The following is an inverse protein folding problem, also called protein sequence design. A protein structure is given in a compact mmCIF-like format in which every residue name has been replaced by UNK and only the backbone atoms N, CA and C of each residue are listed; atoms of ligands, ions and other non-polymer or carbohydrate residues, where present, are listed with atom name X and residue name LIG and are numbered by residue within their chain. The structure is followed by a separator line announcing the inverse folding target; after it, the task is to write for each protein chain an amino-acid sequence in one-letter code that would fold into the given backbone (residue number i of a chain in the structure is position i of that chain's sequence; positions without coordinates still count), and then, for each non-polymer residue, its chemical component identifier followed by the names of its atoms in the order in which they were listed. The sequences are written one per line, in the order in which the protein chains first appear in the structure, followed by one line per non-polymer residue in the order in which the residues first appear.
data_IF_561760072473
#
_entry.id   IF_561760072473
#
_cell.length_a   1.000
_cell.length_b   1.000
_cell.length_c   1.000
_cell.angle_alpha   90.00
_cell.angle_beta   90.00
_cell.angle_gamma   90.00
#
_symmetry.space_group_name_H-M   'P 1'
#
loop_
_entity.id
_entity.type
_entity.pdbx_description
1 polymer ?
#
# COMPACT_ATOMS: atom_id res chain seq x y z
N UNK A 1 51.03 -19.26 39.49
CA UNK A 1 49.81 -19.80 39.93
C UNK A 1 48.59 -19.65 39.16
N UNK A 2 47.95 -19.67 38.86
CA UNK A 2 46.38 -19.54 38.46
C UNK A 2 45.73 -18.67 37.44
N UNK A 3 45.44 -18.41 36.51
CA UNK A 3 44.80 -17.38 35.56
C UNK A 3 43.55 -17.15 35.92
N UNK A 4 43.08 -15.81 35.70
CA UNK A 4 41.61 -15.10 36.09
C UNK A 4 40.38 -16.47 35.27
N UNK A 5 39.37 -16.34 36.06
CA UNK A 5 37.98 -16.87 35.66
C UNK A 5 37.17 -15.90 35.73
N UNK A 6 35.82 -16.00 35.21
CA UNK A 6 34.61 -14.45 35.30
C UNK A 6 35.19 -13.40 34.18
N UNK A 7 35.08 -13.51 32.81
CA UNK A 7 34.40 -12.51 32.02
C UNK A 7 33.87 -13.62 30.37
N UNK A 8 32.91 -14.38 31.24
CA UNK A 8 32.11 -15.09 30.12
C UNK A 8 30.71 -15.51 30.03
N UNK A 9 30.13 -14.31 30.59
CA UNK A 9 28.47 -14.05 31.16
C UNK A 9 27.64 -12.64 30.72
N UNK A 10 28.25 -11.69 30.22
CA UNK A 10 27.46 -10.23 29.73
C UNK A 10 27.29 -9.88 28.62
N UNK A 11 28.10 -10.84 27.40
CA UNK A 11 27.92 -10.63 25.91
C UNK A 11 26.67 -11.61 25.34
N UNK A 12 26.06 -12.26 25.71
CA UNK A 12 25.09 -13.22 25.21
C UNK A 12 23.27 -12.66 25.37
N UNK A 13 23.15 -11.29 26.31
CA UNK A 13 22.14 -10.83 26.09
C UNK A 13 21.75 -9.54 25.57
N UNK A 14 22.50 -9.09 25.19
CA UNK A 14 22.32 -7.51 24.20
C UNK A 14 22.39 -8.03 22.83
N UNK A 15 22.15 -9.42 22.04
CA UNK A 15 22.27 -9.91 20.53
C UNK A 15 20.41 -9.55 19.99
N UNK A 16 19.82 -10.08 21.10
CA UNK A 16 18.63 -10.43 21.52
C UNK A 16 17.72 -8.85 21.39
N UNK A 17 17.99 -7.59 21.65
CA UNK A 17 17.39 -6.28 21.62
C UNK A 17 17.98 -5.66 20.43
N UNK A 18 19.49 -6.05 19.91
CA UNK A 18 19.43 -5.24 18.62
C UNK A 18 18.44 -5.81 17.46
N UNK A 19 17.92 -7.10 17.66
CA UNK A 19 17.51 -7.54 16.39
C UNK A 19 15.44 -6.78 16.12
N UNK A 20 15.56 -5.97 17.42
CA UNK A 20 14.25 -5.45 17.03
C UNK A 20 14.02 -3.97 17.05
N UNK A 21 15.08 -3.68 17.31
CA UNK A 21 15.56 -1.93 16.60
C UNK A 21 15.59 -1.60 15.29
N UNK A 22 15.84 -2.84 14.30
CA UNK A 22 16.07 -2.73 12.89
C UNK A 22 14.68 -2.73 12.40
N UNK A 23 13.73 -3.23 12.97
CA UNK A 23 12.42 -3.41 12.30
C UNK A 23 11.54 -2.32 12.15
N UNK A 24 12.03 -0.90 13.30
CA UNK A 24 11.33 0.29 13.05
C UNK A 24 12.09 1.19 12.04
N UNK A 25 13.17 1.07 11.12
CA UNK A 25 14.15 1.63 9.48
C UNK A 25 13.00 0.63 8.65
N UNK A 26 12.93 -0.52 8.80
CA UNK A 26 12.42 -1.40 7.72
C UNK A 26 10.96 -1.01 7.49
N UNK A 27 10.22 -0.34 8.63
CA UNK A 27 8.74 0.29 8.44
C UNK A 27 8.83 1.35 7.82
N UNK A 28 9.96 2.11 7.66
CA UNK A 28 9.78 3.73 7.51
C UNK A 28 10.54 4.10 6.42
N UNK A 29 10.59 2.94 5.92
CA UNK A 29 11.44 3.05 4.01
C UNK A 29 9.92 2.32 3.09
N UNK A 30 8.65 1.63 3.90
CA UNK A 30 7.87 1.47 2.86
C UNK A 30 6.75 2.79 2.74
N UNK A 31 7.60 3.71 2.01
CA UNK A 31 6.77 5.46 1.95
C UNK A 31 5.50 5.04 1.80
N UNK A 32 4.71 5.33 2.18
CA UNK A 32 3.37 5.99 2.35
C UNK A 32 2.96 6.18 0.77
N UNK A 33 2.67 5.12 -0.21
CA UNK A 33 2.47 5.68 -1.44
C UNK A 33 1.03 5.66 -1.66
N UNK A 34 0.86 7.01 -2.44
CA UNK A 34 -0.87 7.67 -2.43
C UNK A 34 -0.79 7.54 -3.97
N UNK A 35 -2.30 7.26 -4.29
CA UNK A 35 -2.83 6.99 -5.33
C UNK A 35 -3.61 7.85 -5.32
N UNK A 36 -4.29 8.30 -6.55
CA UNK A 36 -5.71 9.19 -7.18
C UNK A 36 -6.20 7.75 -7.44
N UNK A 37 -7.56 7.92 -6.78
CA UNK A 37 -8.89 7.11 -6.91
C UNK A 37 -9.74 8.04 -7.94
N UNK A 38 -10.05 7.53 -9.01
CA UNK A 38 -10.63 8.56 -9.54
C UNK A 38 -12.06 7.65 -10.23
N UNK A 39 -13.35 7.82 -9.83
CA UNK A 39 -14.54 7.08 -10.61
C UNK A 39 -14.90 8.16 -11.39
N UNK A 40 -15.38 7.57 -12.97
CA UNK A 40 -15.94 7.96 -13.83
C UNK A 40 -17.54 7.63 -14.22
N UNK A 41 -18.26 8.47 -13.85
CA UNK A 41 -19.72 8.30 -13.97
C UNK A 41 -19.93 9.10 -15.44
N UNK A 42 -20.66 7.93 -16.02
CA UNK A 42 -21.17 8.39 -17.34
C UNK A 42 -20.54 9.22 -18.49
N UNK A 43 -19.16 8.97 -18.08
CA UNK A 43 -18.00 9.75 -19.06
C UNK A 43 -17.66 10.91 -18.99
N UNK A 44 -18.63 12.10 -17.81
CA UNK A 44 -18.58 13.34 -18.04
C UNK A 44 -18.42 13.44 -16.21
N UNK A 45 -18.77 12.87 -15.71
CA UNK A 45 -18.07 13.60 -13.80
C UNK A 45 -17.44 12.47 -13.41
N UNK A 46 -16.87 13.47 -12.59
CA UNK A 46 -16.05 11.95 -11.63
C UNK A 46 -16.06 12.43 -10.47
N UNK A 47 -15.59 11.04 -9.17
CA UNK A 47 -15.54 11.90 -8.03
C UNK A 47 -13.65 11.01 -7.92
N UNK A 48 -13.23 12.45 -7.14
CA UNK A 48 -11.84 12.09 -7.09
C UNK A 48 -11.57 11.66 -5.86
N UNK A 49 -10.73 11.16 -5.56
CA UNK A 49 -10.19 10.53 -3.95
C UNK A 49 -8.67 10.72 -3.92
N UNK A 50 -8.68 10.24 -2.88
CA UNK A 50 -7.19 9.87 -2.47
C UNK A 50 -6.98 8.12 -1.95
N UNK A 51 -6.30 7.08 -2.62
CA UNK A 51 -6.23 5.95 -2.02
C UNK A 51 -4.49 5.77 -1.39
N UNK A 52 -4.45 4.93 -0.22
CA UNK A 52 -3.25 4.81 0.04
C UNK A 52 -2.90 3.29 0.42
N UNK A 53 -1.53 3.10 -0.15
CA UNK A 53 -1.27 1.22 -0.29
C UNK A 53 -1.09 0.85 1.21
N UNK A 54 -1.95 -0.10 1.22
CA UNK A 54 -2.11 -1.26 2.56
C UNK A 54 -1.59 -2.49 2.75
N UNK A 55 -1.29 -3.13 1.60
CA UNK A 55 -0.54 -4.63 1.43
C UNK A 55 0.05 -4.49 -0.24
N UNK A 56 0.66 -5.74 -0.24
CA UNK A 56 1.41 -5.77 -1.53
C UNK A 56 1.67 -7.37 -1.30
N UNK A 57 1.04 -7.76 -2.14
CA UNK A 57 1.46 -9.50 -2.69
C UNK A 57 3.00 -10.17 -3.24
N UNK A 58 2.89 -11.04 -3.10
CA UNK A 58 4.07 -11.54 -4.03
C UNK A 58 3.99 -11.57 -5.12
N UNK A 59 3.14 -12.19 -6.10
CA UNK A 59 2.64 -11.79 -7.59
C UNK A 59 1.89 -10.30 -8.23
N UNK A 60 2.71 -9.67 -6.87
CA UNK A 60 2.56 -8.46 -7.74
C UNK A 60 1.28 -7.37 -7.38
N UNK A 61 0.10 -7.87 -6.76
CA UNK A 61 -1.03 -7.39 -6.43
C UNK A 61 -0.75 -6.33 -5.75
N UNK A 62 -1.70 -5.55 -5.22
CA UNK A 62 -1.78 -4.71 -4.35
C UNK A 62 -2.90 -3.99 -3.85
N UNK A 63 -3.27 -3.89 -2.48
CA UNK A 63 -4.66 -3.25 -1.83
C UNK A 63 -4.57 -1.84 -1.65
N UNK A 64 -5.49 -1.47 -1.74
CA UNK A 64 -5.58 0.41 -1.81
C UNK A 64 -6.38 0.59 -0.77
N UNK A 65 -6.36 1.29 0.38
CA UNK A 65 -7.64 1.81 1.30
C UNK A 65 -8.03 3.23 0.87
N UNK A 66 -9.54 3.67 0.70
CA UNK A 66 -9.82 4.59 0.38
C UNK A 66 -11.13 4.91 0.87
N UNK A 67 -11.82 6.35 0.65
CA UNK A 67 -13.24 6.56 1.10
C UNK A 67 -14.48 5.75 0.46
N UNK A 68 -15.31 4.84 1.38
CA UNK A 68 -16.16 4.28 0.31
C UNK A 68 -17.39 5.31 -0.64
N UNK A 69 -17.71 6.40 -0.55
CA UNK A 69 -18.01 7.62 -1.15
C UNK A 69 -17.28 7.86 -1.95
N UNK A 70 -15.91 7.61 -2.76
CA UNK A 70 -15.05 7.83 -3.76
C UNK A 70 -15.83 6.75 -4.67
N UNK A 71 -15.95 5.97 -4.23
CA UNK A 71 -16.57 4.06 -4.93
C UNK A 71 -17.32 3.55 -5.03
N UNK A 72 -18.45 4.21 -4.02
CA UNK A 72 -20.05 4.17 -4.02
C UNK A 72 -20.96 4.83 -4.87
N UNK A 73 -20.63 4.54 -5.77
CA UNK A 73 -21.98 5.33 -6.99
C UNK A 73 -22.74 4.27 -7.84
N UNK A 74 -23.38 4.97 -9.09
CA UNK A 74 -24.14 4.49 -10.04
C UNK A 74 -22.84 3.48 -11.04
N UNK A 75 -22.86 3.15 -11.77
CA UNK A 75 -21.95 1.79 -12.84
C UNK A 75 -21.13 3.15 -13.20
N UNK A 76 -19.73 2.72 -12.58
CA UNK A 76 -18.34 3.75 -13.19
C UNK A 76 -17.50 2.98 -13.20
N UNK A 77 -16.89 3.64 -14.03
CA UNK A 77 -14.94 2.76 -14.20
C UNK A 77 -14.03 4.02 -13.42
N UNK A 78 -14.00 2.55 -13.10
CA UNK A 78 -12.66 3.11 -11.49
C UNK A 78 -11.25 3.05 -12.51
N UNK A 79 -10.34 4.47 -12.20
CA UNK A 79 -9.17 4.40 -12.69
C UNK A 79 -8.25 4.69 -11.20
N UNK A 80 -7.55 3.73 -11.28
CA UNK A 80 -6.33 4.59 -10.47
C UNK A 80 -4.75 4.43 -10.66
N UNK A 81 -4.32 5.55 -10.77
CA UNK A 81 -3.45 6.78 -11.00
C UNK A 81 -2.09 6.68 -9.53
N UNK A 82 -1.07 5.96 -9.90
CA UNK A 82 -0.02 6.17 -9.01
C UNK A 82 0.54 7.79 -9.53
N UNK A 83 0.24 9.03 -9.05
CA UNK A 83 1.03 10.25 -9.04
C UNK A 83 2.44 10.07 -8.84
N UNK A 84 3.29 9.20 -8.49
CA UNK A 84 4.30 9.37 -8.55
C UNK A 84 5.42 8.76 -9.48
N UNK A 85 4.70 7.34 -10.10
CA UNK A 85 5.20 6.64 -10.87
C UNK A 85 4.73 7.07 -12.33
N UNK A 86 3.57 8.27 -12.30
CA UNK A 86 2.44 8.08 -13.89
C UNK A 86 1.74 6.78 -14.34
N UNK A 87 1.26 5.81 -13.60
CA UNK A 87 1.14 4.55 -13.36
C UNK A 87 -0.14 4.29 -13.91
N UNK A 88 -1.33 3.73 -14.25
CA UNK A 88 -2.28 3.29 -14.12
C UNK A 88 -2.39 1.65 -13.67
N UNK A 89 -3.44 1.47 -12.85
CA UNK A 89 -3.40 -0.09 -12.50
C UNK A 89 -5.24 0.06 -12.77
N UNK A 90 -5.25 -1.30 -13.34
CA UNK A 90 -6.06 -2.31 -13.22
C UNK A 90 -6.76 -2.66 -12.08
N UNK A 91 -8.04 -1.82 -12.06
CA UNK A 91 -8.85 -2.44 -10.57
C UNK A 91 -9.41 -3.93 -10.98
N UNK A 92 -9.00 -5.10 -9.76
CA UNK A 92 -9.46 -6.10 -9.89
C UNK A 92 -10.40 -6.66 -8.90
N UNK A 93 -10.79 -6.09 -7.81
CA UNK A 93 -11.48 -5.99 -7.19
C UNK A 93 -11.78 -5.02 -6.18
N UNK A 94 -13.04 -4.66 -5.89
CA UNK A 94 -13.41 -3.38 -4.76
C UNK A 94 -14.73 -3.91 -3.54
N UNK A 95 -13.83 -3.97 -2.39
CA UNK A 95 -15.02 -4.45 -1.64
C UNK A 95 -15.20 -3.51 -0.66
N UNK A 96 -16.15 -2.67 -0.36
CA UNK A 96 -16.99 -1.39 0.21
C UNK A 96 -17.47 -1.87 1.49
N UNK A 97 -17.02 -1.02 2.93
CA UNK A 97 -17.41 -0.50 4.04
C UNK A 97 -18.21 0.01 4.65
N UNK A 98 -19.28 0.03 4.15
CA UNK A 98 -20.21 1.78 4.03
C UNK A 98 -19.98 2.04 5.58
N UNK A 99 -20.45 1.39 6.99
CA UNK A 99 -20.41 1.78 8.12
C UNK A 99 -19.05 2.67 8.34
N UNK A 100 -18.40 2.38 7.88
CA UNK A 100 -16.64 3.06 8.17
C UNK A 100 -16.21 3.85 7.15
N UNK A 101 -17.28 3.96 5.85
CA UNK A 101 -16.48 4.86 4.99
C UNK A 101 -15.97 4.76 4.40
N UNK A 102 -15.15 2.81 4.42
CA UNK A 102 -14.14 2.47 4.13
C UNK A 102 -14.24 2.06 2.29
N UNK A 103 -13.03 1.87 1.67
CA UNK A 103 -13.13 0.73 0.87
C UNK A 103 -11.87 0.01 0.20
N UNK A 104 -12.01 -1.31 0.11
CA UNK A 104 -10.81 -2.10 -0.60
C UNK A 104 -10.84 -2.05 -1.41
N UNK A 105 -9.76 -1.99 -2.34
CA UNK A 105 -9.49 -1.76 -4.05
C UNK A 105 -7.99 -2.65 -3.99
N UNK A 106 -8.20 -4.02 -4.88
CA UNK A 106 -7.58 -5.14 -5.00
C UNK A 106 -6.71 -4.06 -6.62
N UNK A 107 -6.28 -4.04 -7.03
CA UNK A 107 -5.15 -3.30 -7.95
C UNK A 107 -3.86 -4.31 -8.76
N UNK A 108 -3.54 -4.40 -9.74
CA UNK A 108 -2.61 -4.60 -10.32
C UNK A 108 -2.02 -3.44 -11.46
N UNK A 109 -0.37 -3.50 -11.27
CA UNK A 109 0.29 -2.41 -12.42
C UNK A 109 -0.18 -3.16 -13.68
N UNK A 110 -1.20 -1.86 -14.83
CA UNK A 110 -0.78 -2.20 -16.24
C UNK A 110 0.59 -2.42 -16.95
N UNK A 111 0.74 -3.25 -17.86
CA UNK A 111 1.82 -3.24 -18.23
C UNK A 111 2.86 -2.71 -19.65
N UNK A 112 1.90 -1.32 -19.67
CA UNK A 112 2.27 -0.73 -20.68
C UNK A 112 1.47 0.89 -20.44
N UNK A 113 2.80 1.92 -20.25
CA UNK A 113 2.05 3.47 -20.45
C UNK A 113 2.11 3.74 -21.80
N UNK A 114 2.95 3.37 -22.57
CA UNK A 114 2.56 3.93 -23.65
C UNK A 114 1.20 3.90 -24.48
N UNK A 115 -0.11 3.40 -24.17
CA UNK A 115 -1.28 3.65 -24.77
C UNK A 115 -1.59 5.31 -24.07
N UNK A 116 -2.08 6.34 -24.76
CA UNK A 116 -2.79 7.05 -24.43
C UNK A 116 -4.30 7.00 -23.78
N UNK A 117 -4.48 7.48 -22.65
CA UNK A 117 -6.38 6.93 -22.30
C UNK A 117 -7.17 7.13 -23.64
N UNK A 118 -8.33 5.91 -23.71
CA UNK A 118 -8.97 6.35 -24.39
C UNK A 118 -10.27 7.76 -24.10
#
# INVERSE_FOLDING_TARGET
MRLASIALGFILTVSALAARADDGAALSAERSQTFVVQSLIDGHRAFIGSGVLVARSADGVMTLVTAAHVVNGPPQSLRILDTTRRAYYDVLHVRVLLEYDLAFIRVRAQPSYSVPPP
#
